data_IF_252936377655
#
_entry.id   IF_252936377655
#
_cell.length_a   1.000
_cell.length_b   1.000
_cell.length_c   1.000
_cell.angle_alpha   90.00
_cell.angle_beta   90.00
_cell.angle_gamma   90.00
#
_symmetry.space_group_name_H-M   'P 1'
#
loop_
_entity.id
_entity.type
_entity.pdbx_description
1 polymer ?
#
# COMPACT_ATOMS: atom_id res chain seq x y z
N UNK A 1 -10.78 5.31 -19.80
CA UNK A 1 -11.12 4.42 -18.81
C UNK A 1 -10.58 4.46 -17.58
N UNK A 2 -10.94 4.64 -16.51
CA UNK A 2 -10.42 4.41 -15.10
C UNK A 2 -9.36 3.13 -15.25
N UNK A 3 -8.10 3.38 -14.70
CA UNK A 3 -7.06 2.08 -14.74
C UNK A 3 -7.40 1.46 -13.85
N UNK A 4 -6.96 0.02 -13.70
CA UNK A 4 -6.29 -0.95 -12.75
C UNK A 4 -4.76 -0.60 -12.15
N UNK A 5 -4.38 -0.52 -11.00
CA UNK A 5 -3.04 0.25 -10.73
C UNK A 5 -2.74 -1.63 -10.25
N UNK A 6 -1.42 -1.93 -10.63
CA UNK A 6 -0.69 -3.10 -9.89
C UNK A 6 0.27 -2.78 -9.69
N UNK A 7 0.49 -2.36 -7.96
CA UNK A 7 1.21 -2.33 -6.72
C UNK A 7 2.85 -2.75 -6.28
N UNK A 8 3.75 -2.69 -6.51
CA UNK A 8 4.88 -3.32 -6.53
C UNK A 8 5.50 -3.15 -4.68
N UNK A 9 4.82 -2.52 -3.85
CA UNK A 9 5.28 -1.64 -3.06
C UNK A 9 6.09 -2.89 -1.96
N UNK A 10 5.19 -4.08 -1.88
CA UNK A 10 5.47 -5.07 -0.97
C UNK A 10 6.37 -6.67 -1.94
N UNK A 11 6.29 -6.34 -3.13
CA UNK A 11 7.20 -7.16 -3.87
C UNK A 11 8.45 -7.45 -3.44
N UNK A 12 9.28 -8.53 -3.40
CA UNK A 12 10.08 -8.95 -3.02
C UNK A 12 11.02 -10.07 -3.49
N UNK A 13 10.71 -10.20 -4.78
CA UNK A 13 10.83 -11.37 -5.86
C UNK A 13 12.27 -10.76 -6.20
N UNK A 14 12.20 -9.73 -6.45
CA UNK A 14 13.82 -8.82 -6.68
C UNK A 14 14.80 -9.01 -5.74
N UNK A 15 14.59 -9.30 -4.31
CA UNK A 15 15.36 -8.97 -3.40
C UNK A 15 14.72 -9.95 -2.41
N UNK A 16 14.55 -11.30 -1.96
CA UNK A 16 14.31 -12.23 -1.55
C UNK A 16 15.27 -11.88 0.49
N UNK A 17 16.20 -11.39 -0.06
CA UNK A 17 16.72 -11.04 1.54
C UNK A 17 16.09 -10.15 2.11
N UNK A 18 14.95 -9.74 1.80
CA UNK A 18 13.91 -8.65 2.32
C UNK A 18 12.68 -9.05 2.37
N UNK A 19 12.40 -8.68 3.61
CA UNK A 19 10.22 -8.38 3.89
C UNK A 19 9.82 -7.64 4.02
N UNK A 20 8.98 -6.69 3.44
CA UNK A 20 8.21 -5.66 3.18
C UNK A 20 7.12 -6.17 4.29
N UNK A 21 7.12 -5.65 5.34
CA UNK A 21 6.41 -5.21 6.64
C UNK A 21 5.56 -4.11 6.88
N UNK A 22 5.93 -2.98 5.94
CA UNK A 22 5.60 -1.91 6.29
C UNK A 22 4.24 -1.49 5.95
N UNK A 23 3.33 -0.48 5.88
CA UNK A 23 1.79 -0.19 5.52
C UNK A 23 1.34 0.06 4.30
N UNK A 24 0.91 -0.30 3.48
CA UNK A 24 0.32 0.49 2.19
C UNK A 24 0.60 1.76 2.60
N UNK A 25 0.86 2.95 1.69
CA UNK A 25 1.30 4.10 1.91
C UNK A 25 2.18 4.71 0.67
N UNK A 26 2.35 5.90 0.59
CA UNK A 26 2.79 6.47 -0.84
C UNK A 26 1.60 6.84 -1.79
N UNK A 27 0.37 6.53 -1.75
CA UNK A 27 -0.64 7.16 -2.84
C UNK A 27 -1.96 7.55 -1.88
N UNK A 28 -1.65 8.93 -2.94
CA UNK A 28 -3.18 9.55 -1.73
C UNK A 28 -4.43 9.09 -2.08
N UNK A 29 -5.06 8.84 -1.10
CA UNK A 29 -6.69 8.65 -1.83
C UNK A 29 -7.86 8.98 -2.92
N UNK A 30 -7.58 10.72 -2.89
CA UNK A 30 -7.78 11.80 -4.34
C UNK A 30 -7.37 10.60 -5.75
N UNK A 31 -6.76 9.26 -5.42
CA UNK A 31 -6.84 8.51 -6.38
C UNK A 31 -7.54 7.62 -6.67
N UNK A 32 -8.55 7.22 -5.46
CA UNK A 32 -9.73 6.25 -5.42
C UNK A 32 -11.02 6.42 -6.73
N UNK A 33 -11.44 7.53 -6.56
CA UNK A 33 -12.42 7.78 -7.85
C UNK A 33 -11.91 7.78 -8.59
N UNK A 34 -10.65 8.11 -9.03
CA UNK A 34 -9.91 7.80 -10.87
C UNK A 34 -9.82 6.60 -11.31
N UNK A 35 -10.03 5.40 -10.41
CA UNK A 35 -9.52 4.29 -10.90
C UNK A 35 -10.56 3.57 -10.66
N UNK A 36 -10.59 2.16 -10.95
CA UNK A 36 -11.03 0.89 -11.59
C UNK A 36 -10.64 -0.03 -10.22
N UNK A 37 -9.62 0.05 -9.53
CA UNK A 37 -9.30 -0.66 -8.40
C UNK A 37 -7.81 -0.45 -8.11
N UNK A 38 -7.27 -1.17 -7.02
CA UNK A 38 -5.82 -1.28 -6.64
C UNK A 38 -5.59 -2.87 -6.66
N UNK A 39 -4.62 -3.85 -7.23
CA UNK A 39 -4.18 -4.79 -6.34
C UNK A 39 -2.74 -4.86 -6.26
N UNK A 40 -2.61 -5.18 -5.20
CA UNK A 40 -1.12 -5.20 -4.36
C UNK A 40 -0.15 -6.68 -4.95
N UNK A 41 0.90 -6.23 -5.68
CA UNK A 41 1.75 -7.34 -5.57
C UNK A 41 2.50 -7.99 -4.23
N UNK A 42 2.24 -8.97 -3.46
CA UNK A 42 2.62 -9.11 -2.25
C UNK A 42 4.29 -9.76 -2.22
N UNK A 43 4.69 -9.38 -0.56
CA UNK A 43 6.06 -10.85 -0.49
C UNK A 43 6.02 -11.96 -1.13
N UNK A 44 6.62 -12.57 -1.52
CA UNK A 44 6.68 -14.14 -1.76
C UNK A 44 6.03 -15.02 -0.21
N UNK A 45 6.69 -14.60 0.62
CA UNK A 45 6.17 -14.89 2.30
C UNK A 45 4.65 -14.81 2.11
N UNK A 46 3.79 -15.64 2.29
CA UNK A 46 2.49 -15.63 2.64
C UNK A 46 1.90 -14.81 3.81
N UNK A 47 2.50 -15.18 5.07
CA UNK A 47 2.30 -15.04 6.17
C UNK A 47 2.53 -13.17 6.36
N UNK A 48 3.70 -13.08 5.66
CA UNK A 48 4.46 -11.56 5.81
C UNK A 48 3.01 -10.53 5.32
N UNK A 49 2.48 -10.44 4.42
CA UNK A 49 1.33 -9.91 3.88
C UNK A 49 0.19 -9.61 4.81
N UNK A 50 0.10 -9.78 5.31
CA UNK A 50 -0.59 -9.36 6.47
C UNK A 50 -0.95 -8.14 6.82
N UNK A 51 0.21 -7.30 7.07
CA UNK A 51 0.00 -5.63 7.41
C UNK A 51 0.03 -5.14 5.83
N UNK A 52 0.14 -5.61 4.91
CA UNK A 52 0.05 -5.03 3.64
C UNK A 52 -1.45 -5.31 3.33
N UNK A 53 -2.09 -6.13 3.14
CA UNK A 53 -3.13 -6.54 2.46
C UNK A 53 -4.52 -5.56 3.71
N UNK A 54 -4.26 -5.94 4.72
CA UNK A 54 -4.83 -5.38 5.79
C UNK A 54 -4.96 -3.72 5.71
N UNK A 55 -3.93 -3.08 5.17
CA UNK A 55 -3.48 -1.27 5.39
C UNK A 55 -4.16 -1.03 4.26
N UNK A 56 -4.03 -2.14 2.82
CA UNK A 56 -4.42 -1.66 1.55
C UNK A 56 -6.18 -1.45 1.36
N UNK A 57 -6.44 -2.78 2.20
CA UNK A 57 -8.41 -2.14 2.63
C UNK A 57 -8.47 -1.23 3.45
N UNK A 58 -8.41 -0.75 4.70
CA UNK A 58 -7.81 0.72 4.87
C UNK A 58 -7.95 1.68 3.73
N UNK A 59 -7.14 1.76 3.19
CA UNK A 59 -6.64 3.35 2.51
C UNK A 59 -8.01 3.20 1.54
N UNK A 60 -8.82 1.85 1.08
CA UNK A 60 -9.55 1.71 0.34
C UNK A 60 -10.88 2.19 0.34
N UNK A 61 -11.12 2.58 2.20
CA UNK A 61 -12.21 3.59 2.31
C UNK A 61 -11.58 4.85 2.59
N UNK A 62 -10.67 5.16 2.63
CA UNK A 62 -9.78 6.59 3.03
C UNK A 62 -10.26 7.71 1.63
N UNK A 63 -10.93 9.06 2.45
CA UNK A 63 -11.55 10.21 1.69
C UNK A 63 -10.32 10.83 1.64
N UNK A 64 -9.63 11.27 3.00
CA UNK A 64 -8.68 12.26 2.62
C UNK A 64 -7.18 12.02 3.08
N UNK A 65 -5.86 12.54 3.04
CA UNK A 65 -4.59 12.32 2.97
C UNK A 65 -4.70 12.12 4.40
N UNK A 66 -3.63 11.49 5.19
CA UNK A 66 -3.85 11.38 6.46
C UNK A 66 -2.54 12.60 6.61
N UNK A 67 -2.76 13.40 7.46
CA UNK A 67 -1.72 14.28 8.18
C UNK A 67 -0.68 13.59 8.54
N UNK A 68 0.37 13.76 8.55
CA UNK A 68 1.61 13.29 9.36
C UNK A 68 2.24 13.91 9.73
N UNK A 69 1.93 14.19 11.48
CA UNK A 69 2.67 15.02 12.25
C UNK A 69 4.31 14.88 12.53
N UNK A 70 4.60 16.02 11.86
CA UNK A 70 5.96 16.20 11.65
C UNK A 70 6.53 16.34 13.00
N UNK A 71 6.43 17.00 13.91
CA UNK A 71 6.54 17.38 15.36
C UNK A 71 7.20 15.95 15.62
N UNK A 72 6.79 15.11 15.71
CA UNK A 72 7.08 13.42 16.36
C UNK A 72 8.75 13.35 15.95
N UNK A 73 9.42 13.91 15.34
CA UNK A 73 10.94 13.56 14.53
C UNK A 73 11.98 13.99 15.68
N UNK A 74 11.73 14.83 16.07
CA UNK A 74 12.97 15.49 17.18
C UNK A 74 13.37 14.53 18.30
#
# INVERSE_FOLDING_TARGET
RPPVIWDNLHANDYDQKRVFLGPYSGRSPDLIPKLRGVVTNPNCEYGANFIAIHTLAQWSRCNLDGQRDLSISM
#
